data_IF_891485634406
#
_entry.id   IF_891485634406
#
_cell.length_a   1.000
_cell.length_b   1.000
_cell.length_c   1.000
_cell.angle_alpha   90.00
_cell.angle_beta   90.00
_cell.angle_gamma   90.00
#
_symmetry.space_group_name_H-M   'P 1'
#
loop_
_entity.id
_entity.type
_entity.pdbx_description
1 polymer ?
#
# COMPACT_ATOMS: atom_id res chain seq x y z
N UNK A 1 31.92 -4.31 2.21
CA UNK A 1 32.68 -4.34 0.90
C UNK A 1 31.71 -6.03 0.34
N UNK A 2 30.86 -6.37 -0.83
CA UNK A 2 31.03 -7.22 -1.61
C UNK A 2 31.99 -8.25 -1.71
N UNK A 3 31.94 -9.21 -1.42
CA UNK A 3 33.10 -10.33 -1.59
C UNK A 3 32.62 -10.70 -2.89
N UNK A 4 33.71 -10.68 -4.06
CA UNK A 4 33.65 -10.62 -5.38
C UNK A 4 32.88 -12.17 -6.09
N UNK A 5 32.25 -12.79 -6.31
CA UNK A 5 31.82 -14.18 -6.85
C UNK A 5 32.40 -14.44 -7.88
N UNK A 6 32.57 -16.13 -7.47
CA UNK A 6 33.59 -16.53 -8.41
C UNK A 6 32.70 -16.59 -9.80
N UNK A 7 33.22 -17.16 -11.00
CA UNK A 7 32.28 -17.57 -12.39
C UNK A 7 30.95 -19.02 -12.01
N UNK A 8 31.59 -19.48 -10.92
CA UNK A 8 30.67 -20.78 -10.54
C UNK A 8 29.52 -20.65 -9.74
N UNK A 9 29.63 -19.43 -8.75
CA UNK A 9 28.97 -19.18 -7.72
C UNK A 9 27.99 -18.07 -8.79
N UNK A 10 28.17 -17.42 -9.75
CA UNK A 10 27.41 -16.23 -10.53
C UNK A 10 26.49 -17.15 -11.43
N UNK A 11 27.13 -18.33 -11.91
CA UNK A 11 25.74 -19.81 -12.80
C UNK A 11 24.79 -19.89 -11.77
N UNK A 12 25.27 -20.03 -10.48
CA UNK A 12 24.42 -21.24 -9.31
C UNK A 12 23.44 -19.73 -9.48
N UNK A 13 23.65 -18.81 -9.21
CA UNK A 13 22.76 -17.15 -9.03
C UNK A 13 22.38 -17.03 -9.94
N UNK A 14 22.44 -17.37 -11.16
CA UNK A 14 21.95 -17.06 -12.67
C UNK A 14 20.36 -17.70 -12.49
N UNK A 15 20.83 -19.39 -12.05
CA UNK A 15 19.97 -20.13 -12.21
C UNK A 15 18.62 -20.49 -11.21
N UNK A 16 19.09 -19.77 -9.86
CA UNK A 16 18.29 -19.70 -8.78
C UNK A 16 17.32 -18.33 -9.35
N UNK A 17 18.14 -17.59 -9.79
CA UNK A 17 16.89 -16.29 -10.07
C UNK A 17 15.99 -16.59 -11.34
N UNK A 18 16.68 -17.40 -12.61
CA UNK A 18 15.60 -17.85 -13.29
C UNK A 18 14.65 -18.84 -13.16
N UNK A 19 14.88 -20.06 -12.17
CA UNK A 19 14.08 -20.97 -12.12
C UNK A 19 12.92 -19.73 -11.05
N UNK A 20 12.88 -19.09 -10.14
CA UNK A 20 12.12 -17.87 -9.63
C UNK A 20 11.03 -17.73 -10.39
N UNK A 21 12.01 -16.89 -11.36
CA UNK A 21 11.07 -16.12 -12.27
C UNK A 21 10.00 -16.60 -13.02
N UNK A 22 10.10 -18.24 -13.43
CA UNK A 22 9.48 -19.00 -14.57
C UNK A 22 8.18 -20.10 -13.26
N UNK A 23 8.81 -20.69 -12.41
CA UNK A 23 8.47 -21.31 -11.23
C UNK A 23 7.05 -20.77 -10.04
N UNK A 24 7.97 -19.57 -9.84
CA UNK A 24 7.43 -19.01 -8.84
C UNK A 24 8.11 -19.43 -7.70
N UNK A 25 8.98 -20.57 -7.08
CA UNK A 25 9.90 -21.13 -5.98
C UNK A 25 10.93 -21.51 -6.66
N UNK A 26 12.01 -21.45 -4.95
CA UNK A 26 13.89 -21.31 -5.50
C UNK A 26 13.83 -23.03 -5.58
N UNK A 27 14.83 -23.19 -6.71
CA UNK A 27 15.14 -24.74 -6.69
C UNK A 27 15.81 -25.29 -5.76
N UNK A 28 15.69 -26.39 -5.58
CA UNK A 28 16.18 -27.40 -4.69
C UNK A 28 17.84 -27.51 -4.81
N UNK A 29 18.33 -28.29 -3.56
CA UNK A 29 19.81 -28.74 -4.05
C UNK A 29 20.35 -29.73 -4.92
N UNK A 30 19.13 -30.74 -5.34
CA UNK A 30 19.41 -31.54 -6.37
C UNK A 30 19.32 -31.03 -7.49
N UNK A 31 18.11 -30.18 -7.47
CA UNK A 31 17.70 -29.44 -8.73
C UNK A 31 18.87 -28.08 -9.64
N UNK A 32 19.73 -28.05 -8.31
CA UNK A 32 20.49 -27.28 -9.40
C UNK A 32 22.01 -28.55 -9.26
N UNK A 33 22.12 -29.23 -8.71
CA UNK A 33 23.39 -29.88 -8.50
C UNK A 33 22.65 -30.85 -10.38
N UNK A 34 21.88 -31.22 -10.51
CA UNK A 34 21.43 -31.96 -11.55
C UNK A 34 21.59 -30.84 -12.95
N UNK A 35 21.05 -29.48 -12.58
CA UNK A 35 20.93 -28.65 -14.00
C UNK A 35 22.80 -28.06 -13.88
N UNK A 36 23.39 -28.04 -13.19
CA UNK A 36 24.81 -27.53 -13.40
C UNK A 36 25.93 -29.09 -13.41
N UNK A 37 25.22 -30.12 -13.38
CA UNK A 37 26.18 -31.21 -13.29
C UNK A 37 27.17 -31.32 -12.29
N UNK A 38 26.86 -30.74 -11.34
CA UNK A 38 28.06 -31.39 -9.96
C UNK A 38 27.36 -32.95 -9.88
N UNK A 39 28.74 -33.38 -9.16
CA UNK A 39 28.63 -34.73 -8.60
C UNK A 39 27.53 -35.36 -7.62
N UNK A 40 27.50 -34.72 -6.67
CA UNK A 40 26.75 -34.83 -5.90
C UNK A 40 25.94 -33.52 -5.47
N UNK A 41 24.79 -33.88 -4.74
CA UNK A 41 23.85 -32.25 -4.16
C UNK A 41 24.86 -31.61 -3.01
N UNK A 42 25.97 -32.22 -2.46
CA UNK A 42 26.63 -31.54 -1.48
C UNK A 42 27.56 -30.60 -2.22
N UNK A 43 27.96 -31.17 -3.04
CA UNK A 43 29.03 -29.74 -4.17
C UNK A 43 27.91 -28.49 -4.73
N UNK A 44 26.68 -28.60 -4.44
CA UNK A 44 25.65 -27.33 -4.81
C UNK A 44 25.41 -26.75 -3.28
N UNK A 45 25.59 -27.67 -2.07
CA UNK A 45 25.34 -26.97 -0.56
C UNK A 45 26.77 -26.07 0.00
N UNK A 46 28.20 -26.47 -0.64
CA UNK A 46 28.72 -25.61 -0.35
C UNK A 46 29.29 -24.44 -1.25
N UNK A 47 29.05 -24.43 -2.55
CA UNK A 47 28.82 -23.14 -3.22
C UNK A 47 27.47 -22.33 -2.55
N UNK A 48 26.48 -22.94 -2.18
CA UNK A 48 25.38 -22.44 -1.68
C UNK A 48 25.46 -21.66 -0.14
N UNK A 49 26.30 -22.03 0.72
CA UNK A 49 27.06 -21.69 1.91
C UNK A 49 28.05 -20.76 1.49
N UNK A 50 29.03 -20.77 0.53
CA UNK A 50 29.73 -20.10 -0.43
C UNK A 50 29.00 -18.68 -0.36
N UNK A 51 28.05 -18.55 -1.32
CA UNK A 51 26.77 -17.37 -1.98
C UNK A 51 26.02 -16.77 -0.56
N UNK A 52 26.07 -17.31 1.02
CA UNK A 52 25.84 -17.33 1.55
C UNK A 52 26.30 -16.39 2.21
N UNK A 53 27.61 -16.94 2.69
CA UNK A 53 28.57 -16.29 3.52
C UNK A 53 28.84 -14.81 2.50
N UNK A 54 28.54 -15.26 1.59
CA UNK A 54 29.36 -13.69 0.52
C UNK A 54 27.86 -12.56 0.71
N UNK A 55 26.68 -13.07 1.15
CA UNK A 55 25.57 -11.86 1.23
C UNK A 55 24.99 -12.00 0.01
N UNK A 56 24.55 -13.16 -1.01
CA UNK A 56 24.61 -13.16 -2.07
C UNK A 56 22.49 -13.69 -1.81
N UNK A 57 22.85 -14.82 -1.28
CA UNK A 57 21.91 -15.67 -0.49
C UNK A 57 21.46 -15.83 0.78
N UNK A 58 20.41 -15.80 1.06
CA UNK A 58 20.03 -16.64 2.54
C UNK A 58 19.61 -18.13 2.79
N UNK A 59 20.04 -18.93 3.38
CA UNK A 59 19.89 -20.33 3.82
C UNK A 59 18.66 -20.58 4.60
N UNK A 60 17.87 -20.98 4.27
CA UNK A 60 16.58 -21.46 5.81
C UNK A 60 17.58 -23.06 5.69
N UNK A 61 17.76 -23.35 7.10
CA UNK A 61 17.99 -24.69 7.71
C UNK A 61 16.71 -25.86 7.93
N UNK A 62 16.44 -26.91 7.43
CA UNK A 62 15.63 -27.72 7.71
C UNK A 62 14.23 -27.69 6.77
N UNK A 63 14.40 -26.84 5.43
CA UNK A 63 13.65 -26.34 4.29
C UNK A 63 14.21 -27.19 3.13
N UNK A 64 13.43 -28.02 2.71
CA UNK A 64 13.67 -28.41 0.81
C UNK A 64 14.39 -27.17 -0.32
N UNK A 65 13.56 -25.97 0.09
CA UNK A 65 13.38 -24.67 -1.08
C UNK A 65 13.89 -23.92 -0.06
N UNK A 66 14.35 -24.01 0.92
CA UNK A 66 15.09 -22.66 2.12
C UNK A 66 16.20 -21.77 1.19
N UNK A 67 16.00 -21.53 -0.14
CA UNK A 67 16.83 -20.43 -0.49
C UNK A 67 16.36 -19.49 -0.84
N UNK A 68 16.64 -17.63 -0.50
CA UNK A 68 16.36 -16.37 -0.67
C UNK A 68 17.16 -15.86 -1.20
N UNK A 69 16.94 -15.08 -2.31
CA UNK A 69 17.92 -14.06 -2.88
C UNK A 69 17.93 -13.03 -2.31
N UNK A 70 19.44 -12.54 -2.25
CA UNK A 70 19.63 -11.39 -1.17
C UNK A 70 19.93 -10.09 -2.31
N UNK A 71 19.15 -9.46 -2.98
CA UNK A 71 19.57 -8.26 -3.81
C UNK A 71 20.87 -7.97 -3.70
N UNK A 72 22.09 -8.70 -4.96
CA UNK A 72 23.09 -7.77 -5.35
C UNK A 72 22.66 -7.46 -6.74
N UNK A 73 22.38 -5.91 -7.16
CA UNK A 73 22.57 -5.72 -8.47
C UNK A 73 24.40 -4.76 -8.56
N UNK A 74 24.98 -4.98 -9.67
CA UNK A 74 26.09 -3.94 -10.39
C UNK A 74 25.79 -2.99 -10.61
N UNK A 75 26.59 -2.03 -10.06
CA UNK A 75 26.22 -0.06 -9.94
C UNK A 75 25.60 0.20 -11.28
N UNK A 76 25.85 1.49 -11.22
CA UNK A 76 25.54 2.58 -9.91
C UNK A 76 24.58 4.14 -10.57
N UNK A 77 23.05 3.36 -9.93
CA UNK A 77 22.26 4.65 -9.66
C UNK A 77 21.82 4.18 -7.97
N UNK A 78 21.58 5.52 -7.28
CA UNK A 78 21.65 5.09 -5.73
C UNK A 78 20.37 4.41 -5.60
N UNK A 79 20.47 3.11 -5.47
CA UNK A 79 19.37 2.21 -5.05
C UNK A 79 19.70 2.07 -3.58
N UNK A 80 19.23 2.65 -2.71
CA UNK A 80 19.17 3.45 -1.46
C UNK A 80 18.41 1.60 -1.23
N UNK A 81 19.60 1.49 -0.20
CA UNK A 81 18.52 0.28 0.77
C UNK A 81 17.09 0.27 0.85
N UNK A 82 16.30 -0.81 0.71
CA UNK A 82 15.31 -1.06 1.23
C UNK A 82 15.16 -0.61 3.03
N UNK A 83 15.12 0.86 2.99
CA UNK A 83 15.04 1.26 4.02
C UNK A 83 13.60 1.17 4.70
N UNK A 84 12.64 0.97 5.36
CA UNK A 84 11.37 1.10 5.69
C UNK A 84 10.50 2.45 5.11
N UNK A 85 11.13 3.34 4.94
CA UNK A 85 11.24 4.32 4.15
C UNK A 85 10.66 4.42 2.79
N UNK A 86 10.89 3.44 2.42
CA UNK A 86 10.84 3.00 0.47
C UNK A 86 9.61 2.44 0.40
N UNK A 87 8.96 1.65 1.23
CA UNK A 87 7.96 0.14 0.99
C UNK A 87 6.98 1.41 1.06
N UNK A 88 6.50 2.15 -0.27
CA UNK A 88 4.88 2.93 -0.73
C UNK A 88 3.76 1.82 -0.41
N UNK A 89 2.57 2.07 0.53
CA UNK A 89 1.60 1.59 0.26
C UNK A 89 0.86 2.28 -0.76
N UNK A 90 0.21 1.18 -1.28
CA UNK A 90 -0.53 1.32 -2.42
C UNK A 90 -2.01 1.80 -1.97
N UNK A 91 -2.59 2.45 -1.86
CA UNK A 91 -4.18 2.91 -2.37
C UNK A 91 -4.82 2.68 -2.74
N UNK A 92 -6.08 2.88 -3.34
CA UNK A 92 -6.96 2.71 -3.92
C UNK A 92 -7.61 4.59 -4.20
N UNK A 93 -7.11 4.85 -4.95
CA UNK A 93 -7.76 6.41 -5.42
C UNK A 93 -9.51 6.62 -5.51
N UNK A 94 -10.29 6.61 -5.04
CA UNK A 94 -12.02 6.66 -5.18
C UNK A 94 -12.06 8.19 -6.03
N UNK A 95 -12.76 7.97 -7.05
CA UNK A 95 -13.14 8.98 -7.74
C UNK A 95 -14.41 9.68 -7.90
N UNK A 96 -15.14 9.36 -8.63
CA UNK A 96 -16.98 9.29 -8.46
C UNK A 96 -17.93 8.18 -7.97
N UNK A 97 -18.31 8.23 -6.95
CA UNK A 97 -18.74 7.26 -6.29
C UNK A 97 -20.63 7.00 -7.10
N UNK A 98 -21.01 6.03 -7.59
CA UNK A 98 -21.86 5.81 -7.84
C UNK A 98 -23.24 5.22 -7.05
N UNK A 99 -24.51 5.69 -7.50
CA UNK A 99 -25.30 5.23 -6.35
C UNK A 99 -25.61 3.77 -6.17
N UNK A 100 -25.88 2.82 -5.25
CA UNK A 100 -26.30 1.95 -5.09
C UNK A 100 -24.94 0.99 -4.98
N UNK A 101 -23.73 1.25 -5.18
CA UNK A 101 -22.89 0.26 -4.74
C UNK A 101 -21.97 0.78 -3.67
N UNK A 102 -20.64 -0.06 -2.79
CA UNK A 102 -19.89 -0.16 -2.01
C UNK A 102 -18.91 1.60 -2.17
N UNK A 103 -18.35 2.39 -1.43
CA UNK A 103 -17.63 3.38 -1.92
C UNK A 103 -15.92 2.79 -2.01
N UNK A 104 -15.67 1.41 -2.30
CA UNK A 104 -14.68 0.82 -2.55
C UNK A 104 -15.00 -0.31 -4.01
N UNK A 105 -15.93 -0.11 -4.34
CA UNK A 105 -16.64 -0.93 -5.69
C UNK A 105 -15.61 -0.46 -6.80
N UNK A 106 -14.82 -1.71 -7.63
CA UNK A 106 -13.82 -1.71 -8.24
C UNK A 106 -14.10 -0.63 -9.77
N UNK A 107 -15.45 -0.04 -10.00
CA UNK A 107 -15.91 0.64 -10.76
C UNK A 107 -15.33 2.35 -9.89
N UNK A 108 -15.52 2.18 -8.95
CA UNK A 108 -14.98 3.90 -8.40
C UNK A 108 -13.56 4.28 -7.96
N UNK A 109 -12.60 2.58 -8.55
CA UNK A 109 -11.27 2.92 -8.64
C UNK A 109 -10.64 3.37 -9.61
N UNK A 110 -10.53 4.57 -9.04
CA UNK A 110 -10.11 5.23 -10.52
C UNK A 110 -8.37 4.58 -11.43
N UNK A 111 -7.62 4.71 -10.09
CA UNK A 111 -5.88 4.30 -10.20
C UNK A 111 -5.64 3.59 -8.35
N UNK A 112 -4.35 3.36 -8.41
CA UNK A 112 -3.80 3.14 -7.60
C UNK A 112 -2.48 3.86 -7.36
N UNK A 113 -2.18 4.24 -5.92
CA UNK A 113 -1.50 5.27 -5.43
C UNK A 113 -0.65 5.30 -4.81
N UNK A 114 0.92 5.43 -4.71
CA UNK A 114 1.95 4.91 -3.80
C UNK A 114 2.22 5.49 -2.66
N UNK A 115 2.07 5.35 -1.77
CA UNK A 115 2.11 6.59 -0.71
C UNK A 115 2.71 6.27 0.74
N UNK A 116 3.86 6.92 1.21
CA UNK A 116 4.90 6.05 2.05
C UNK A 116 3.52 6.14 3.31
N UNK A 117 3.86 5.28 4.18
CA UNK A 117 3.27 4.87 5.13
C UNK A 117 3.55 5.74 6.39
N UNK A 118 4.65 6.07 6.66
CA UNK A 118 4.88 7.00 7.38
C UNK A 118 4.53 8.56 7.65
N UNK A 119 3.52 8.66 6.60
CA UNK A 119 3.09 10.35 6.47
C UNK A 119 2.02 10.62 6.93
N UNK A 120 1.25 9.30 7.87
CA UNK A 120 -0.08 9.31 8.38
C UNK A 120 0.22 8.20 10.24
N UNK A 121 -0.35 8.89 10.66
CA UNK A 121 -0.46 8.46 11.97
C UNK A 121 -1.65 7.64 12.37
N UNK A 122 -2.07 7.31 11.01
CA UNK A 122 -3.30 5.96 11.14
C UNK A 122 -3.17 5.86 9.69
N UNK A 123 -2.76 4.34 9.11
CA UNK A 123 -2.87 4.00 8.07
C UNK A 123 -4.05 3.89 7.43
N UNK A 124 -4.70 5.17 6.39
CA UNK A 124 -5.78 4.97 5.56
C UNK A 124 -5.65 4.23 4.43
N UNK A 125 -6.86 3.25 4.71
CA UNK A 125 -7.64 1.74 3.80
C UNK A 125 -7.94 2.58 2.04
N UNK A 126 -8.06 3.72 1.38
CA UNK A 126 -8.13 4.47 -0.05
C UNK A 126 -7.77 5.97 0.89
N UNK A 127 -7.99 6.25 -0.61
CA UNK A 127 -7.93 7.54 -0.93
C UNK A 127 -9.65 8.25 -1.87
N UNK A 128 -9.60 9.49 -1.28
CA UNK A 128 -11.11 9.75 -1.77
C UNK A 128 -10.55 11.47 -2.33
N UNK A 129 -10.61 11.37 -3.45
CA UNK A 129 -10.77 13.07 -4.66
C UNK A 129 -11.86 14.01 -3.94
N UNK A 130 -11.38 14.41 -3.83
CA UNK A 130 -12.26 15.60 -2.71
C UNK A 130 -12.92 16.45 -4.13
N UNK A 131 -14.30 17.14 -4.22
CA UNK A 131 -15.17 17.36 -4.73
C UNK A 131 -15.85 19.10 -4.08
N UNK A 132 -15.65 19.82 -5.10
CA UNK A 132 -16.27 21.49 -3.99
C UNK A 132 -15.84 21.88 -2.65
N UNK A 133 -16.28 22.81 -2.20
CA UNK A 133 -15.42 23.79 -1.31
C UNK A 133 -16.09 23.83 0.19
N UNK A 134 -16.65 22.64 0.56
CA UNK A 134 -17.71 22.61 1.38
C UNK A 134 -16.89 22.83 2.90
N UNK A 135 -15.63 21.86 2.55
CA UNK A 135 -14.33 22.05 4.06
C UNK A 135 -13.05 22.73 3.81
N UNK A 136 -13.87 24.19 2.86
CA UNK A 136 -12.23 24.86 3.03
C UNK A 136 -11.89 25.64 4.01
N UNK A 137 -13.07 25.96 5.03
CA UNK A 137 -11.85 26.40 6.43
C UNK A 137 -11.23 25.55 7.04
N UNK A 138 -11.29 24.33 7.01
CA UNK A 138 -10.97 22.93 7.35
C UNK A 138 -9.74 22.84 7.22
N UNK A 139 -9.39 23.54 5.68
CA UNK A 139 -7.91 23.55 4.87
C UNK A 139 -8.07 22.22 3.84
N UNK A 140 -9.39 21.65 3.71
CA UNK A 140 -10.16 21.03 2.70
C UNK A 140 -10.44 21.59 1.56
N UNK A 141 -9.38 21.14 0.26
CA UNK A 141 -10.11 22.25 -0.93
C UNK A 141 -10.44 20.78 -2.06
N UNK A 142 -10.73 21.45 -3.06
CA UNK A 142 -11.44 20.88 -4.73
C UNK A 142 -10.10 20.24 -5.28
N UNK A 143 -10.53 19.19 -5.22
CA UNK A 143 -9.17 18.08 -5.75
C UNK A 143 -8.19 17.46 -5.34
N UNK A 144 -8.16 18.08 -3.84
CA UNK A 144 -7.62 17.20 -2.70
C UNK A 144 -7.81 15.86 -2.84
N UNK A 145 -6.65 14.80 -2.74
CA UNK A 145 -6.54 13.84 -2.00
C UNK A 145 -7.36 13.49 -0.59
N UNK A 146 -8.01 13.15 -0.34
CA UNK A 146 -8.34 12.80 1.31
C UNK A 146 -8.00 11.29 2.15
N UNK A 147 -7.15 11.33 2.87
CA UNK A 147 -6.58 9.88 2.97
C UNK A 147 -7.76 9.22 3.98
N UNK A 148 -8.64 8.19 3.54
CA UNK A 148 -9.23 7.77 4.52
C UNK A 148 -9.18 6.52 5.56
N UNK A 149 -9.38 5.99 6.41
CA UNK A 149 -9.50 5.17 7.34
C UNK A 149 -10.71 4.44 7.15
N UNK A 150 -11.69 3.68 6.70
CA UNK A 150 -12.53 2.90 6.47
C UNK A 150 -12.89 2.26 8.33
N UNK A 151 -14.04 2.80 8.59
CA UNK A 151 -14.72 2.58 9.68
C UNK A 151 -16.30 3.14 10.05
N UNK A 152 -16.54 1.92 10.44
CA UNK A 152 -17.94 2.55 11.14
C UNK A 152 -18.67 3.84 12.05
N UNK A 153 -17.88 3.90 13.01
CA UNK A 153 -17.44 4.29 13.81
C UNK A 153 -16.64 5.38 13.72
N UNK A 154 -17.47 6.57 14.26
CA UNK A 154 -16.32 8.38 14.40
C UNK A 154 -17.09 8.78 15.62
N UNK A 155 -16.00 9.52 16.04
CA UNK A 155 -16.18 10.29 17.44
C UNK A 155 -16.73 11.63 16.82
N UNK A 156 -17.51 12.46 18.26
CA UNK A 156 -17.76 13.84 17.62
C UNK A 156 -16.58 14.73 17.39
N UNK A 157 -16.94 15.84 16.44
CA UNK A 157 -15.79 16.69 15.86
C UNK A 157 -15.09 15.90 15.19
N UNK A 158 -14.96 14.64 14.63
CA UNK A 158 -13.95 14.05 13.76
C UNK A 158 -14.69 14.62 11.79
N UNK A 159 -13.55 14.96 11.29
CA UNK A 159 -14.19 14.83 9.62
C UNK A 159 -14.29 13.51 9.12
N UNK A 160 -15.82 13.23 8.43
CA UNK A 160 -15.90 11.73 8.22
C UNK A 160 -16.00 11.76 6.65
N UNK A 161 -16.11 10.81 6.07
CA UNK A 161 -16.55 10.49 4.69
C UNK A 161 -18.14 9.77 4.81
N UNK A 162 -19.19 10.28 4.30
CA UNK A 162 -20.52 9.49 4.84
C UNK A 162 -21.25 9.58 3.59
N UNK A 163 -22.65 8.56 3.58
CA UNK A 163 -22.88 8.37 1.99
C UNK A 163 -23.95 8.09 3.05
N UNK A 164 -25.14 9.34 2.20
CA UNK A 164 -26.27 9.94 2.19
C UNK A 164 -27.08 9.36 0.77
N UNK A 165 -27.83 8.58 1.12
CA UNK A 165 -28.97 7.94 0.03
C UNK A 165 -27.84 7.35 -0.79
N UNK A 166 -27.58 7.78 -2.29
CA UNK A 166 -26.51 7.85 -3.11
C UNK A 166 -25.44 8.90 -3.37
N UNK A 167 -25.33 9.60 -2.47
CA UNK A 167 -24.53 10.53 -2.73
C UNK A 167 -23.59 11.01 -1.71
N UNK A 168 -21.92 10.44 -1.47
CA UNK A 168 -20.95 10.82 -1.07
C UNK A 168 -20.43 12.34 -0.54
N UNK A 169 -20.59 12.55 0.52
CA UNK A 169 -20.02 13.83 1.10
C UNK A 169 -19.03 13.83 2.21
N UNK A 170 -17.64 14.78 2.13
CA UNK A 170 -17.17 15.34 3.49
C UNK A 170 -17.67 16.40 3.94
N UNK A 171 -17.59 16.01 6.09
CA UNK A 171 -18.43 16.74 7.30
C UNK A 171 -17.90 16.42 8.02
N UNK A 172 -17.91 17.14 9.03
CA UNK A 172 -17.60 17.05 10.44
C UNK A 172 -18.44 16.74 11.12
N UNK A 173 -18.64 15.12 11.41
CA UNK A 173 -19.80 14.83 12.66
C UNK A 173 -19.91 15.23 13.58
N UNK A 174 -21.19 16.06 13.67
CA UNK A 174 -21.79 16.22 15.10
C UNK A 174 -23.20 15.27 15.23
N UNK A 175 -22.78 14.60 16.74
CA UNK A 175 -23.61 13.99 17.42
C UNK A 175 -24.54 14.23 18.62
N UNK A 176 -25.41 14.66 18.69
CA UNK A 176 -26.40 14.85 20.23
C UNK A 176 -27.29 13.99 20.51
N UNK A 177 -26.87 13.14 21.21
CA UNK A 177 -27.77 12.00 21.69
C UNK A 177 -28.21 11.34 20.60
N UNK A 178 -29.38 10.82 20.25
CA UNK A 178 -29.80 10.46 18.86
C UNK A 178 -29.66 11.01 17.42
N UNK A 179 -29.61 12.33 17.44
CA UNK A 179 -29.42 13.29 16.29
C UNK A 179 -27.96 13.35 15.61
N UNK A 180 -27.88 13.52 14.87
CA UNK A 180 -26.47 13.02 13.95
C UNK A 180 -26.93 14.55 13.05
N UNK A 181 -25.60 15.34 13.16
CA UNK A 181 -25.46 16.37 12.01
C UNK A 181 -24.26 16.28 10.99
N UNK A 182 -24.05 16.69 10.20
CA UNK A 182 -22.99 17.09 8.96
C UNK A 182 -22.56 18.45 8.86
N UNK A 183 -21.78 18.88 10.06
CA UNK A 183 -21.08 20.30 9.05
C UNK A 183 -20.43 20.46 8.31
N UNK A 184 -20.29 21.35 7.83
CA UNK A 184 -19.51 21.69 6.34
C UNK A 184 -18.18 23.04 7.33
N UNK A 185 -17.35 23.04 6.55
CA UNK A 185 -16.40 24.10 7.56
C UNK A 185 -15.78 24.86 6.11
N UNK A 186 -17.37 25.49 5.66
CA UNK A 186 -17.54 26.74 5.32
C UNK A 186 -18.95 27.46 5.11
N UNK A 187 -19.02 28.69 5.57
CA UNK A 187 -20.40 29.56 5.73
C UNK A 187 -21.12 29.78 4.97
N UNK A 188 -21.08 29.62 3.27
CA UNK A 188 -21.72 29.38 2.31
C UNK A 188 -22.40 27.83 2.11
N UNK A 189 -22.55 27.23 2.51
CA UNK A 189 -23.39 25.84 2.92
C UNK A 189 -23.48 25.40 4.37
N UNK A 190 -24.87 24.43 4.34
CA UNK A 190 -25.47 24.59 5.46
C UNK A 190 -25.18 23.39 6.17
N UNK A 191 -25.53 22.97 7.59
CA UNK A 191 -25.53 21.88 7.84
C UNK A 191 -26.48 20.77 7.93
N UNK A 192 -26.08 19.95 7.24
CA UNK A 192 -27.58 18.19 6.79
C UNK A 192 -27.77 17.82 8.13
N UNK A 193 -28.88 17.80 8.43
CA UNK A 193 -29.20 16.46 9.44
C UNK A 193 -29.74 15.73 9.00
N UNK A 194 -29.37 14.57 9.82
CA UNK A 194 -29.91 13.31 9.43
C UNK A 194 -30.81 12.98 9.75
N UNK A 195 -32.30 12.81 8.77
CA UNK A 195 -33.40 12.29 9.76
C UNK A 195 -33.78 10.77 9.60
N UNK A 196 -34.72 10.45 10.66
CA UNK A 196 -34.99 9.24 11.36
C UNK A 196 -35.19 8.74 9.90
N UNK A 197 -34.92 7.45 9.61
CA UNK A 197 -34.74 6.59 8.84
C UNK A 197 -34.03 6.94 7.40
N UNK A 198 -33.85 7.79 7.22
CA UNK A 198 -32.77 8.13 6.30
C UNK A 198 -31.80 7.41 5.44
N UNK A 199 -31.25 6.81 4.54
CA UNK A 199 -29.64 5.81 4.40
C UNK A 199 -29.14 7.25 4.90
N UNK A 200 -28.18 6.57 5.67
CA UNK A 200 -27.06 7.56 6.00
C UNK A 200 -26.38 5.73 6.52
N UNK A 201 -25.11 6.06 6.05
CA UNK A 201 -23.24 4.96 6.34
C UNK A 201 -22.42 5.96 6.43
N UNK A 202 -21.91 5.59 7.38
CA UNK A 202 -20.53 5.87 7.76
C UNK A 202 -19.52 5.36 6.74
N UNK A 203 -18.53 5.86 6.42
CA UNK A 203 -17.93 4.83 5.51
C UNK A 203 -16.24 5.45 6.03
N UNK A 204 -15.75 6.11 6.73
CA UNK A 204 -14.45 6.25 7.83
C UNK A 204 -14.49 7.70 7.87
N UNK A 205 -13.50 8.18 8.75
CA UNK A 205 -12.78 8.96 8.93
C UNK A 205 -11.45 9.42 8.01
N UNK A 206 -11.46 11.04 8.09
CA UNK A 206 -10.53 11.56 7.61
C UNK A 206 -9.44 11.09 8.33
N UNK A 207 -7.43 10.79 7.76
CA UNK A 207 -6.79 10.79 8.75
C UNK A 207 -5.52 11.35 8.00
N UNK A 208 -5.52 12.27 7.14
CA UNK A 208 -4.47 13.23 6.16
C UNK A 208 -4.92 13.46 5.36
N UNK A 209 -4.50 14.66 4.38
CA UNK A 209 -4.63 15.18 3.36
C UNK A 209 -3.36 15.17 2.34
N UNK A 210 -3.47 14.86 0.75
CA UNK A 210 -2.11 15.26 -0.10
C UNK A 210 -3.04 15.92 -1.07
N UNK A 211 -2.17 17.26 -1.34
CA UNK A 211 -2.44 18.06 -2.16
C UNK A 211 -1.90 18.21 -3.61
N UNK A 212 -1.98 17.64 -4.75
CA UNK A 212 -1.48 17.43 -5.75
C UNK A 212 -1.42 18.58 -6.90
N UNK A 213 -1.97 19.71 -6.35
CA UNK A 213 -2.44 20.72 -7.43
C UNK A 213 -0.90 21.57 -6.98
N UNK A 214 -0.47 21.84 -8.74
CA UNK A 214 0.37 23.03 -8.18
C UNK A 214 0.34 24.48 -7.88
N UNK A 215 1.13 25.26 -6.91
CA UNK A 215 0.66 26.35 -5.77
C UNK A 215 1.00 27.27 -6.77
N UNK A 216 1.43 27.43 -7.97
CA UNK A 216 1.84 28.34 -9.35
C UNK A 216 0.93 28.16 -10.52
#
# INVERSE_FOLDING_TARGET
MAAKLTARQQEILDLIRRTLAQTGFPPTRAEIAQALGFRSPNAAEDHLKALARKGAIELTAGASRGIRLLNQAPEPVQALLPHPALAQMLLPLVGRVAAGSPILATEHVEREVGVDPGLFTQTPDYLLKVRGLSMRDAGILDGDLLAVKRTPEARNGQIVVARLDDDVTVKRLQRSGSRIALLPENPDFSPIEIQPGQDFVLEGIAVGLIRTQPLH
#
